data_IF_396960289155
#
_entry.id   IF_396960289155
#
_cell.length_a   1.000
_cell.length_b   1.000
_cell.length_c   1.000
_cell.angle_alpha   90.00
_cell.angle_beta   90.00
_cell.angle_gamma   90.00
#
_symmetry.space_group_name_H-M   'P 1'
#
loop_
_entity.id
_entity.type
_entity.pdbx_description
1 polymer ?
#
# COMPACT_ATOMS: atom_id res chain seq x y z
N UNK A 1 -30.23 35.86 8.91
CA UNK A 1 -30.04 34.11 8.98
C UNK A 1 -30.23 33.55 7.48
N UNK A 2 -29.33 32.29 7.44
CA UNK A 2 -29.40 31.65 6.25
C UNK A 2 -28.98 31.91 5.28
N UNK A 3 -27.69 31.87 4.80
CA UNK A 3 -27.08 31.34 3.36
C UNK A 3 -25.43 31.08 3.38
N UNK A 4 -24.91 31.01 4.67
CA UNK A 4 -23.66 29.61 4.92
C UNK A 4 -23.45 28.50 5.41
N UNK A 5 -24.86 28.04 4.87
CA UNK A 5 -24.80 26.04 4.69
C UNK A 5 -24.35 25.26 3.52
N UNK A 6 -23.77 25.69 2.58
CA UNK A 6 -23.98 24.91 1.61
C UNK A 6 -22.70 24.67 0.32
N UNK A 7 -21.24 25.22 1.61
CA UNK A 7 -20.12 24.77 0.58
C UNK A 7 -19.51 23.80 1.76
N UNK A 8 -19.74 23.35 2.72
CA UNK A 8 -18.95 22.65 3.49
C UNK A 8 -19.54 21.23 3.68
N UNK A 9 -20.24 20.71 3.71
CA UNK A 9 -21.00 19.52 2.92
C UNK A 9 -20.16 18.58 1.86
N UNK A 10 -19.80 18.88 1.30
CA UNK A 10 -19.32 18.29 -0.62
C UNK A 10 -17.92 17.61 0.15
N UNK A 11 -17.62 17.47 0.30
CA UNK A 11 -16.18 16.45 0.56
C UNK A 11 -15.91 15.76 2.26
N UNK A 12 -17.48 15.90 3.00
CA UNK A 12 -17.70 14.62 4.28
C UNK A 12 -18.03 12.77 3.85
N UNK A 13 -17.71 13.11 2.48
CA UNK A 13 -17.97 11.89 1.99
C UNK A 13 -17.10 10.47 1.25
N UNK A 14 -15.79 11.02 1.62
CA UNK A 14 -14.53 10.09 1.23
C UNK A 14 -14.29 9.58 2.82
N UNK A 15 -14.80 8.50 2.69
CA UNK A 15 -14.64 7.17 3.41
C UNK A 15 -12.87 6.78 3.62
N UNK A 16 -12.29 7.65 3.96
CA UNK A 16 -10.81 7.24 3.79
C UNK A 16 -10.99 5.51 5.16
N UNK A 17 -10.83 4.75 4.55
CA UNK A 17 -10.58 3.68 5.57
C UNK A 17 -9.08 3.95 5.91
N UNK A 18 -9.24 3.31 7.68
CA UNK A 18 -8.04 4.03 8.54
C UNK A 18 -6.78 2.84 7.96
N UNK A 19 -5.95 3.53 7.67
CA UNK A 19 -4.77 2.94 6.91
C UNK A 19 -4.31 2.97 7.87
N UNK A 20 -3.56 1.46 8.65
CA UNK A 20 -2.79 0.76 9.53
C UNK A 20 -1.67 0.88 8.96
N UNK A 21 -0.35 1.71 9.69
CA UNK A 21 1.03 0.79 9.31
C UNK A 21 1.54 -0.06 9.48
N UNK A 22 2.16 -1.09 8.61
CA UNK A 22 3.23 -1.74 8.88
C UNK A 22 4.39 -1.24 9.09
N UNK A 23 5.64 -1.87 10.34
CA UNK A 23 6.95 -1.97 10.55
C UNK A 23 7.21 -2.75 10.26
N UNK A 24 8.02 -2.96 8.98
CA UNK A 24 9.50 -4.25 8.81
C UNK A 24 10.98 -4.30 9.03
N UNK A 25 11.18 -4.89 9.68
CA UNK A 25 12.80 -4.59 9.84
C UNK A 25 13.31 -5.26 8.81
N UNK A 26 14.56 -5.15 7.60
CA UNK A 26 14.80 -5.55 6.57
C UNK A 26 16.47 -5.06 7.13
N UNK A 27 17.42 -6.37 6.56
CA UNK A 27 18.78 -5.58 6.38
C UNK A 27 18.96 -4.49 5.18
N UNK A 28 19.98 -3.79 5.17
CA UNK A 28 20.23 -2.55 4.34
C UNK A 28 19.75 -2.92 2.62
N UNK A 29 21.22 -4.62 2.57
CA UNK A 29 21.42 -4.69 1.28
C UNK A 29 20.19 -5.16 0.39
N UNK A 30 19.21 -5.53 1.02
CA UNK A 30 17.94 -6.23 0.48
C UNK A 30 17.15 -5.16 0.49
N UNK A 31 16.83 -4.40 1.49
CA UNK A 31 15.74 -3.24 1.19
C UNK A 31 16.35 -2.88 -0.24
N UNK A 32 17.81 -1.89 -0.60
CA UNK A 32 18.20 -1.55 -1.76
C UNK A 32 17.66 -2.23 -2.58
N UNK A 33 18.02 -3.24 -2.94
CA UNK A 33 17.79 -4.76 -3.70
C UNK A 33 16.46 -4.21 -4.47
N UNK A 34 15.74 -4.38 -3.24
CA UNK A 34 14.11 -4.48 -3.63
C UNK A 34 13.75 -3.29 -4.29
N UNK A 35 14.26 -1.99 -3.95
CA UNK A 35 14.00 -1.04 -4.53
C UNK A 35 14.33 -0.80 -5.87
N UNK A 36 15.71 -1.34 -5.82
CA UNK A 36 16.23 -1.06 -7.50
C UNK A 36 15.37 -1.76 -8.48
N UNK A 37 14.66 -2.75 -7.93
CA UNK A 37 14.21 -3.82 -8.68
C UNK A 37 12.50 -3.48 -8.66
N UNK A 38 11.80 -2.93 -7.83
CA UNK A 38 10.48 -1.94 -8.37
C UNK A 38 10.33 -0.58 -9.38
N UNK A 39 11.48 -0.40 -8.43
CA UNK A 39 11.91 1.20 -9.57
C UNK A 39 11.60 1.00 -10.89
N UNK A 40 12.31 -0.21 -11.14
CA UNK A 40 13.10 -0.55 -12.49
C UNK A 40 11.59 -0.52 -13.25
N UNK A 41 10.56 -1.63 -12.62
CA UNK A 41 8.79 -1.87 -12.75
C UNK A 41 8.49 -0.34 -12.82
N UNK A 42 9.04 0.74 -12.60
CA UNK A 42 8.14 1.91 -12.51
C UNK A 42 7.17 1.80 -11.05
N UNK A 43 7.43 1.31 -10.02
CA UNK A 43 6.82 0.53 -8.52
C UNK A 43 7.82 1.61 -7.84
N UNK A 44 7.01 2.34 -6.46
CA UNK A 44 7.50 2.15 -5.28
C UNK A 44 7.73 1.43 -4.65
N UNK A 45 8.27 1.33 -3.11
CA UNK A 45 8.41 0.05 -2.13
C UNK A 45 7.04 -0.44 -1.75
N UNK A 46 6.13 0.99 -1.69
CA UNK A 46 4.69 0.88 -0.73
C UNK A 46 3.72 -0.13 -1.60
N UNK A 47 4.17 0.31 -2.90
CA UNK A 47 3.01 -0.31 -3.90
C UNK A 47 3.31 -1.75 -4.40
N UNK A 48 4.53 -2.23 -4.62
CA UNK A 48 4.74 -2.85 -4.41
C UNK A 48 4.58 -4.14 -3.19
N UNK A 49 4.61 -3.36 -1.99
CA UNK A 49 4.39 -4.42 -0.86
C UNK A 49 3.20 -4.58 -0.85
N UNK A 50 2.36 -3.46 -1.23
CA UNK A 50 0.51 -3.65 -1.32
C UNK A 50 0.19 -4.36 -2.42
N UNK A 51 0.65 -4.68 -3.46
CA UNK A 51 0.18 -5.40 -4.90
C UNK A 51 0.85 -6.88 -3.73
N UNK A 52 1.70 -7.16 -3.53
CA UNK A 52 2.12 -8.75 -2.73
C UNK A 52 0.97 -8.99 -1.62
N UNK A 53 0.32 -8.02 -0.89
CA UNK A 53 -0.57 -8.19 0.34
C UNK A 53 -1.66 -8.55 -0.78
N UNK A 54 -1.99 -7.59 -1.73
CA UNK A 54 -3.44 -8.44 -2.28
C UNK A 54 -3.56 -9.70 -2.91
N UNK A 55 -2.09 -9.52 -3.51
CA UNK A 55 -1.66 -11.08 -4.17
C UNK A 55 -2.03 -12.23 -3.16
N UNK A 56 -1.70 -12.14 -2.32
CA UNK A 56 -1.45 -13.44 -0.99
C UNK A 56 -3.22 -13.61 -0.75
N UNK A 57 -3.57 -12.34 -0.27
CA UNK A 57 -5.05 -12.14 0.25
C UNK A 57 -6.03 -12.96 -0.56
N UNK A 58 -5.72 -12.62 -1.84
CA UNK A 58 -6.80 -13.36 -3.48
C UNK A 58 -6.16 -14.56 -3.33
N UNK A 59 -5.37 -14.72 -3.47
CA UNK A 59 -5.37 -16.44 -3.79
C UNK A 59 -4.90 -17.39 -2.45
N UNK A 60 -4.99 -16.45 -1.08
CA UNK A 60 -5.16 -17.41 0.36
C UNK A 60 -3.83 -18.73 0.33
N UNK A 61 -2.60 -17.82 -0.07
CA UNK A 61 -1.50 -18.95 -0.13
C UNK A 61 -0.22 -17.67 -0.33
N UNK A 62 0.76 -18.07 -0.26
CA UNK A 62 2.16 -17.29 -0.51
C UNK A 62 2.59 -17.70 -2.55
N UNK A 63 2.60 -16.12 -2.61
CA UNK A 63 2.99 -16.14 -4.07
C UNK A 63 4.13 -16.73 -4.73
N UNK A 64 4.75 -17.64 -4.00
CA UNK A 64 5.88 -18.40 -3.97
C UNK A 64 6.07 -19.72 -3.71
N UNK A 65 7.10 -20.60 -4.40
CA UNK A 65 7.08 -22.07 -3.73
C UNK A 65 8.98 -21.78 -3.19
N UNK A 66 8.22 -22.59 -1.98
CA UNK A 66 9.75 -22.79 -1.31
C UNK A 66 10.48 -23.70 -1.88
N UNK A 67 11.20 -23.38 -2.74
CA UNK A 67 13.04 -23.86 -2.84
C UNK A 67 13.81 -24.24 -1.76
N UNK A 68 13.69 -25.57 -1.14
CA UNK A 68 14.32 -25.88 0.11
C UNK A 68 15.96 -26.44 -0.19
#
# INVERSE_FOLDING_TARGET
MAKKKAVKKAVAGLGMEKETSISLRIDKQTKEEFKRTVEEMGLDMTSAIKLYIKKVIREKRIPFEVEG
#
